data_IF_561174081478
#
_entry.id   IF_561174081478
#
_cell.length_a   1.000
_cell.length_b   1.000
_cell.length_c   1.000
_cell.angle_alpha   90.00
_cell.angle_beta   90.00
_cell.angle_gamma   90.00
#
_symmetry.space_group_name_H-M   'P 1'
#
loop_
_entity.id
_entity.type
_entity.pdbx_description
1 polymer ?
#
# COMPACT_ATOMS: atom_id res chain seq x y z
N UNK A 1 7.91 -15.34 5.44
CA UNK A 1 6.61 -15.30 6.24
C UNK A 1 5.10 -15.68 5.42
N UNK A 2 5.13 -15.27 3.74
CA UNK A 2 4.09 -15.94 3.34
C UNK A 2 3.79 -17.30 2.75
N UNK A 3 4.94 -17.66 3.26
CA UNK A 3 4.78 -19.64 2.02
C UNK A 3 4.55 -20.57 3.84
N UNK A 4 4.51 -19.54 4.58
CA UNK A 4 3.78 -20.39 5.90
C UNK A 4 2.35 -19.57 6.18
N UNK A 5 1.61 -19.17 5.51
CA UNK A 5 0.15 -18.75 5.28
C UNK A 5 0.19 -16.97 6.63
N UNK A 6 1.20 -17.01 6.89
CA UNK A 6 1.26 -15.47 7.65
C UNK A 6 0.85 -14.59 7.32
N UNK A 7 0.86 -13.80 7.52
CA UNK A 7 0.05 -12.59 7.14
C UNK A 7 0.14 -11.38 8.20
N UNK A 8 0.94 -10.22 8.46
CA UNK A 8 1.69 -8.91 9.35
C UNK A 8 0.21 -8.17 10.15
N UNK A 9 -0.71 -7.93 8.65
CA UNK A 9 -1.62 -6.97 9.11
C UNK A 9 -1.31 -5.46 9.28
N UNK A 10 -0.41 -5.28 9.74
CA UNK A 10 0.56 -3.88 9.80
C UNK A 10 1.81 -3.47 9.60
N UNK A 11 2.09 -3.83 8.39
CA UNK A 11 3.26 -3.64 7.62
C UNK A 11 3.39 -1.70 7.43
N UNK A 12 4.58 -1.59 8.09
CA UNK A 12 5.21 -0.16 8.27
C UNK A 12 6.28 0.03 8.91
N UNK A 13 6.89 1.25 7.91
CA UNK A 13 8.22 1.45 8.25
C UNK A 13 9.00 1.24 9.59
N UNK A 14 7.83 1.65 10.92
CA UNK A 14 8.47 1.39 12.56
C UNK A 14 8.92 0.03 12.81
N UNK A 15 7.89 -1.12 11.39
CA UNK A 15 8.00 -2.43 11.81
C UNK A 15 9.07 -3.69 11.41
N UNK A 16 9.93 -2.45 10.46
CA UNK A 16 11.05 -3.08 10.00
C UNK A 16 12.45 -2.42 10.53
N UNK A 17 12.90 -3.36 11.21
CA UNK A 17 14.14 -3.50 11.70
C UNK A 17 15.72 -3.54 11.26
N UNK A 18 16.33 -2.61 11.07
CA UNK A 18 17.79 -2.83 9.99
C UNK A 18 18.57 -2.51 11.07
N UNK A 19 19.32 -3.71 10.75
CA UNK A 19 20.72 -3.74 11.41
C UNK A 19 21.79 -3.56 10.54
N UNK A 20 22.41 -1.95 10.85
CA UNK A 20 23.35 -1.31 10.21
C UNK A 20 24.74 -0.85 10.92
N UNK A 21 25.63 -0.60 10.10
CA UNK A 21 26.83 -0.01 10.10
C UNK A 21 27.22 0.83 8.83
N UNK A 22 28.07 1.58 9.85
CA UNK A 22 28.42 3.12 8.75
C UNK A 22 30.06 2.89 8.46
N UNK A 23 30.36 2.61 7.52
CA UNK A 23 31.69 2.43 6.87
C UNK A 23 32.15 4.04 6.23
N UNK A 24 33.51 4.17 6.33
CA UNK A 24 33.25 5.48 5.24
C UNK A 24 32.33 6.58 4.79
N UNK A 25 31.59 6.94 5.32
CA UNK A 25 30.37 7.62 5.03
C UNK A 25 29.17 6.84 4.67
N UNK A 26 29.42 5.84 4.21
CA UNK A 26 28.11 4.83 3.87
C UNK A 26 27.69 3.87 4.71
N UNK A 27 26.31 3.79 4.57
CA UNK A 27 25.38 3.10 5.25
C UNK A 27 25.36 1.58 5.05
N UNK A 28 25.78 0.34 5.75
CA UNK A 28 26.09 -1.00 4.73
C UNK A 28 24.81 -1.46 6.30
N UNK A 29 23.34 -1.91 5.22
CA UNK A 29 22.60 -2.74 5.87
C UNK A 29 23.40 -4.44 6.20
N UNK A 30 23.48 -4.77 7.40
CA UNK A 30 23.87 -5.67 7.50
C UNK A 30 22.80 -7.31 8.01
N UNK A 31 21.42 -6.47 8.33
CA UNK A 31 20.50 -7.22 8.22
C UNK A 31 18.87 -6.57 8.22
N UNK A 32 18.24 -7.11 8.06
CA UNK A 32 16.61 -6.99 8.07
C UNK A 32 15.94 -7.60 8.59
N UNK A 33 15.22 -7.35 9.38
CA UNK A 33 13.87 -8.05 10.22
C UNK A 33 12.49 -7.57 10.37
N UNK A 34 11.45 -8.12 9.93
CA UNK A 34 10.02 -7.50 10.27
C UNK A 34 9.69 -8.13 11.90
N UNK A 35 9.09 -6.91 12.70
CA UNK A 35 8.74 -7.09 14.06
C UNK A 35 7.68 -6.64 14.30
N UNK A 36 7.26 -6.76 15.77
CA UNK A 36 5.52 -6.56 15.86
C UNK A 36 4.55 -7.28 15.41
N UNK A 37 4.65 -8.78 15.66
CA UNK A 37 3.68 -9.51 15.39
C UNK A 37 2.71 -9.94 16.15
N UNK A 38 2.16 -8.71 16.86
CA UNK A 38 1.18 -9.06 17.96
C UNK A 38 -0.25 -8.97 17.03
N UNK A 39 -0.08 -8.31 15.96
CA UNK A 39 -1.80 -8.58 14.78
C UNK A 39 -1.29 -9.42 13.84
N UNK A 40 -0.05 -10.39 13.83
CA UNK A 40 -0.09 -11.39 12.57
C UNK A 40 -1.00 -12.56 13.00
N UNK A 41 -1.32 -13.32 12.11
CA UNK A 41 -2.36 -14.23 11.94
C UNK A 41 -1.92 -15.01 10.71
N UNK A 42 -1.80 -16.67 10.75
CA UNK A 42 -2.23 -17.79 10.38
C UNK A 42 -3.67 -17.81 9.47
N UNK A 43 -3.41 -17.92 8.12
CA UNK A 43 -4.49 -17.39 7.27
C UNK A 43 -4.31 -18.28 5.97
N UNK A 44 -4.05 -19.60 6.41
CA UNK A 44 -4.71 -20.73 4.93
C UNK A 44 -5.25 -20.26 4.13
N UNK A 45 -5.60 -20.88 2.75
CA UNK A 45 -6.26 -19.98 2.19
C UNK A 45 -7.51 -21.19 2.30
N UNK A 46 -8.79 -21.00 1.87
CA UNK A 46 -8.97 -19.26 1.73
C UNK A 46 -9.65 -18.67 2.82
N UNK A 47 -8.91 -18.76 3.57
CA UNK A 47 -9.19 -18.24 4.93
C UNK A 47 -8.49 -16.42 4.80
N UNK A 48 -9.24 -15.23 5.29
CA UNK A 48 -8.76 -14.06 5.28
C UNK A 48 -9.83 -13.55 6.87
N UNK A 49 -8.99 -11.91 7.49
CA UNK A 49 -9.79 -11.40 8.16
C UNK A 49 -10.61 -10.20 7.49
N UNK A 50 -11.90 -10.29 8.39
CA UNK A 50 -12.43 -9.32 7.62
C UNK A 50 -13.73 -8.88 9.05
N UNK A 51 -14.25 -7.55 8.96
CA UNK A 51 -14.97 -6.56 9.98
C UNK A 51 -13.84 -6.04 10.83
N UNK A 52 -13.04 -6.13 11.08
CA UNK A 52 -11.64 -5.69 11.72
C UNK A 52 -10.98 -4.26 10.55
N UNK A 53 -10.89 -3.25 11.26
CA UNK A 53 -10.20 -2.30 11.00
C UNK A 53 -8.49 -1.81 11.47
N UNK A 54 -8.02 -3.34 10.31
CA UNK A 54 -6.52 -3.67 10.70
C UNK A 54 -5.18 -2.65 10.26
N UNK A 55 -4.19 -2.63 10.68
CA UNK A 55 -3.32 -1.66 10.13
C UNK A 55 -2.92 0.09 10.28
N UNK A 56 -1.63 0.56 10.55
CA UNK A 56 -1.87 1.87 10.80
C UNK A 56 -2.35 2.67 9.53
N UNK A 57 -3.32 3.60 10.22
CA UNK A 57 -3.53 4.79 8.76
C UNK A 57 -2.78 5.08 7.25
N UNK A 58 -1.49 5.25 7.96
CA UNK A 58 -0.66 5.90 6.83
C UNK A 58 -0.54 4.93 5.78
N UNK A 59 -0.41 3.70 6.09
CA UNK A 59 0.35 2.38 5.79
C UNK A 59 -0.97 1.36 5.13
N UNK A 60 -2.50 1.79 5.41
CA UNK A 60 -3.84 0.89 4.82
C UNK A 60 -3.74 1.04 3.94
N UNK A 61 -4.17 -0.24 2.86
CA UNK A 61 -4.36 -0.75 2.01
C UNK A 61 -6.28 -0.28 1.89
N UNK A 62 -6.89 -0.22 0.26
CA UNK A 62 -8.05 0.19 -0.13
C UNK A 62 -8.95 -0.81 0.68
N UNK A 63 -9.03 -2.03 0.38
CA UNK A 63 -9.98 -2.65 0.69
C UNK A 63 -10.53 -2.92 2.99
N UNK A 64 -8.81 -2.40 3.17
CA UNK A 64 -9.31 -2.04 4.55
C UNK A 64 -9.23 -1.07 5.37
N UNK A 65 -9.81 -0.07 4.40
CA UNK A 65 -10.79 1.29 4.55
C UNK A 65 -12.51 0.74 4.88
N UNK A 66 -12.45 -0.45 4.25
CA UNK A 66 -13.55 -1.06 4.17
C UNK A 66 -13.99 -2.26 4.59
N UNK A 67 -12.78 -2.45 6.12
CA UNK A 67 -12.93 -3.92 6.83
C UNK A 67 -13.35 -4.65 5.99
N UNK A 68 -12.88 -5.00 4.67
CA UNK A 68 -12.65 -5.66 3.89
C UNK A 68 -11.96 -7.06 3.83
N UNK A 69 -11.96 -8.08 3.32
CA UNK A 69 -11.31 -9.06 3.45
C UNK A 69 -9.61 -9.25 2.83
N UNK A 70 -8.93 -8.76 4.40
CA UNK A 70 -7.39 -8.77 4.29
C UNK A 70 -6.81 -9.91 4.32
N UNK A 71 -5.97 -10.19 3.85
CA UNK A 71 -4.82 -11.32 3.34
C UNK A 71 -3.30 -11.23 2.93
N UNK A 72 -2.50 -11.79 2.22
CA UNK A 72 -1.29 -11.26 2.09
C UNK A 72 -1.20 -10.12 0.85
N UNK A 73 -2.21 -10.16 -0.18
CA UNK A 73 -2.28 -9.12 -0.91
C UNK A 73 -2.15 -7.71 -0.12
N UNK A 74 -2.90 -7.72 1.15
CA UNK A 74 -3.20 -6.34 2.07
C UNK A 74 -1.60 -5.88 2.73
N UNK A 75 -0.79 -7.03 2.82
CA UNK A 75 0.23 -6.73 3.23
C UNK A 75 1.49 -6.35 2.39
N UNK A 76 1.32 -6.95 1.41
CA UNK A 76 2.00 -6.02 0.04
C UNK A 76 1.69 -4.67 -0.64
N UNK A 77 0.40 -4.65 -0.29
CA UNK A 77 0.01 -2.59 -0.63
C UNK A 77 0.75 -2.05 0.42
N UNK A 78 0.71 -2.54 1.62
CA UNK A 78 1.36 -1.94 2.41
C UNK A 78 2.87 -1.59 2.25
N UNK A 79 3.46 -2.77 2.00
CA UNK A 79 4.73 -2.64 1.41
C UNK A 79 5.05 -1.70 0.49
N UNK A 80 4.28 -1.87 -0.78
CA UNK A 80 4.50 -0.79 -1.44
C UNK A 80 4.97 0.78 -1.28
N UNK A 81 3.18 0.95 -0.16
CA UNK A 81 3.71 2.50 0.22
C UNK A 81 5.16 2.48 1.18
N UNK A 82 5.37 1.73 1.66
CA UNK A 82 6.52 1.74 2.79
C UNK A 82 7.96 1.79 1.66
N UNK A 83 7.46 1.40 0.43
CA UNK A 83 8.91 1.42 -0.86
C UNK A 83 9.07 2.53 -1.25
N UNK A 84 7.86 3.51 -1.32
CA UNK A 84 7.15 4.91 -1.50
C UNK A 84 8.50 5.84 -0.80
N UNK A 85 7.84 5.45 0.48
CA UNK A 85 8.80 5.92 1.27
C UNK A 85 10.16 6.26 1.78
N UNK A 86 10.67 5.09 1.40
CA UNK A 86 12.41 4.18 1.62
C UNK A 86 12.78 5.15 0.17
N UNK A 87 12.39 5.59 -1.18
CA UNK A 87 12.90 5.70 -1.58
C UNK A 87 13.02 7.18 -2.26
N UNK A 88 11.49 8.20 -1.49
CA UNK A 88 11.54 9.43 -1.93
C UNK A 88 11.56 10.70 -0.33
N UNK A 89 11.11 9.61 0.62
CA UNK A 89 11.09 10.32 1.73
C UNK A 89 10.19 11.14 2.27
N UNK A 90 9.36 10.46 1.86
CA UNK A 90 7.50 11.04 1.79
C UNK A 90 6.84 9.97 2.07
N UNK A 91 5.48 10.33 3.76
CA UNK A 91 4.24 9.35 3.82
C UNK A 91 3.39 10.19 2.70
N UNK A 92 2.76 9.62 1.47
CA UNK A 92 2.38 10.10 0.57
C UNK A 92 0.74 10.19 0.87
N UNK A 93 0.07 9.10 2.37
CA UNK A 93 -1.14 9.13 2.59
C UNK A 93 -1.38 9.79 4.36
N UNK A 94 0.09 10.49 4.85
CA UNK A 94 0.36 11.12 5.95
C UNK A 94 -0.61 12.89 5.59
N UNK A 95 -0.47 12.69 7.01
CA UNK A 95 -1.44 13.92 7.25
C UNK A 95 -0.62 15.55 7.11
N UNK A 96 0.00 16.00 5.89
CA UNK A 96 -0.14 17.02 5.48
C UNK A 96 -0.97 18.49 5.40
N UNK A 97 -0.57 19.43 5.22
CA UNK A 97 -1.69 20.57 4.82
C UNK A 97 -2.99 20.11 4.09
N UNK A 98 -2.43 19.86 2.75
CA UNK A 98 -3.74 19.45 2.25
C UNK A 98 -4.51 18.32 2.93
N UNK A 99 -4.76 17.39 3.84
CA UNK A 99 -4.89 16.38 4.77
C UNK A 99 -5.59 17.27 5.44
N UNK A 100 -4.97 18.19 6.29
CA UNK A 100 -5.19 18.80 7.62
C UNK A 100 -6.22 20.13 7.22
N UNK A 101 -6.69 20.37 5.75
CA UNK A 101 -7.94 21.46 5.14
C UNK A 101 -9.10 20.58 4.62
N UNK A 102 -8.29 19.26 4.09
CA UNK A 102 -9.80 18.60 3.91
C UNK A 102 -10.84 18.06 5.10
N UNK A 103 -9.68 17.85 6.45
CA UNK A 103 -10.72 17.64 6.97
C UNK A 103 -11.16 19.07 8.51
N UNK A 104 -10.39 19.99 7.93
CA UNK A 104 -10.84 20.72 8.60
C UNK A 104 -12.23 21.69 8.24
N UNK A 105 -12.80 20.89 6.54
CA UNK A 105 -14.21 20.92 5.91
C UNK A 105 -14.55 20.02 6.14
N UNK A 106 -14.68 18.87 7.03
CA UNK A 106 -15.24 18.13 7.73
C UNK A 106 -15.60 16.88 6.65
N UNK A 107 -14.44 16.96 5.54
CA UNK A 107 -14.15 15.43 5.24
C UNK A 107 -13.59 14.37 6.20
N UNK A 108 -14.03 12.91 6.04
CA UNK A 108 -13.10 11.82 6.86
C UNK A 108 -12.21 11.51 6.51
N UNK A 109 -10.96 11.33 7.48
CA UNK A 109 -9.52 10.67 7.32
C UNK A 109 -9.01 9.59 6.28
N UNK A 110 -10.46 8.50 6.25
CA UNK A 110 -10.78 7.54 5.57
C UNK A 110 -10.43 7.56 3.95
N UNK A 111 -11.56 8.67 3.66
CA UNK A 111 -12.21 8.80 2.41
C UNK A 111 -10.94 10.15 1.56
N UNK A 112 -10.16 10.78 2.56
CA UNK A 112 -9.05 11.60 2.18
C UNK A 112 -8.03 10.50 1.49
N UNK A 113 -7.59 9.75 2.14
CA UNK A 113 -6.47 8.68 1.40
C UNK A 113 -6.69 8.13 0.61
N UNK A 114 -8.46 7.44 0.53
CA UNK A 114 -8.88 6.70 -0.17
C UNK A 114 -8.86 7.41 -1.76
N UNK A 115 -8.94 8.63 -1.43
CA UNK A 115 -9.15 9.57 -2.74
C UNK A 115 -7.73 9.24 -3.39
N UNK A 116 -6.52 9.66 -2.46
CA UNK A 116 -5.32 9.42 -2.56
C UNK A 116 -4.77 8.16 -3.31
N UNK A 117 -5.31 7.33 -2.46
CA UNK A 117 -5.16 5.81 -3.47
C UNK A 117 -5.53 5.53 -4.80
N UNK A 118 -6.70 6.34 -5.12
CA UNK A 118 -7.81 6.07 -6.48
C UNK A 118 -6.90 6.72 -6.93
N UNK A 119 -6.41 7.92 -7.06
CA UNK A 119 -5.49 8.73 -7.92
C UNK A 119 -4.28 9.20 -8.37
N UNK A 120 -3.44 8.06 -7.58
CA UNK A 120 -1.91 7.70 -7.39
C UNK A 120 -2.09 6.36 -8.53
N UNK A 121 -2.91 5.48 -8.03
CA UNK A 121 -3.05 3.86 -8.33
C UNK A 121 -4.10 3.81 -9.78
N UNK A 122 -4.02 4.88 -10.53
CA UNK A 122 -5.44 4.86 -11.14
C UNK A 122 -5.20 3.47 -12.05
N UNK A 123 -6.12 3.19 -12.08
CA UNK A 123 -6.72 1.38 -12.86
C UNK A 123 -7.99 1.23 -12.55
N UNK A 124 -9.00 0.91 -13.58
CA UNK A 124 -10.22 1.40 -13.58
C UNK A 124 -10.67 -0.31 -13.54
N UNK A 125 -9.94 -1.33 -14.19
CA UNK A 125 -10.41 -3.02 -14.02
C UNK A 125 -9.55 -3.40 -12.51
N UNK A 126 -8.52 -2.71 -11.85
CA UNK A 126 -8.20 -2.67 -10.35
C UNK A 126 -9.20 -1.75 -9.43
N UNK A 127 -9.97 -0.74 -10.17
CA UNK A 127 -11.23 0.06 -9.05
C UNK A 127 -12.22 -1.11 -9.14
N UNK A 128 -12.79 -2.10 -10.52
CA UNK A 128 -13.86 -2.28 -10.25
C UNK A 128 -13.54 -4.09 -9.66
N UNK A 129 -12.37 -4.39 -9.76
CA UNK A 129 -11.42 -5.77 -8.49
C UNK A 129 -11.99 -4.87 -7.62
N UNK A 130 -11.40 -4.05 -6.75
CA UNK A 130 -11.67 -3.84 -5.60
C UNK A 130 -13.24 -3.50 -5.06
N UNK A 131 -13.70 -3.26 -5.73
CA UNK A 131 -15.50 -3.18 -5.63
C UNK A 131 -15.95 -4.51 -5.50
N UNK A 132 -15.25 -5.70 -5.96
CA UNK A 132 -16.23 -7.06 -5.90
C UNK A 132 -15.42 -7.57 -4.95
N UNK A 133 -14.24 -7.13 -3.93
CA UNK A 133 -13.69 -7.64 -2.90
C UNK A 133 -14.55 -6.61 -1.28
N UNK A 134 -14.53 -5.54 -2.07
CA UNK A 134 -15.90 -4.77 -0.47
C UNK A 134 -17.14 -4.48 -0.80
N UNK A 135 -18.19 -4.91 -1.99
CA UNK A 135 -18.87 -4.95 -2.25
C UNK A 135 -20.81 -5.37 -1.74
N UNK A 136 -19.75 -6.12 -0.69
CA UNK A 136 -21.12 -6.61 0.23
C UNK A 136 -21.85 -5.39 1.07
N UNK A 137 -21.49 -4.22 0.85
CA UNK A 137 -22.39 -3.56 0.90
C UNK A 137 -22.29 -2.47 -0.38
N UNK A 138 -23.53 -2.45 -0.62
CA UNK A 138 -23.94 -1.49 -2.16
C UNK A 138 -23.39 -0.16 -2.05
N UNK A 139 -23.21 0.75 -0.41
CA UNK A 139 -22.62 2.17 -0.34
C UNK A 139 -21.34 2.32 -0.47
N UNK A 140 -20.16 0.81 -0.20
CA UNK A 140 -18.87 1.09 -0.86
C UNK A 140 -18.74 0.78 -2.21
N UNK A 141 -19.48 0.43 -3.22
CA UNK A 141 -19.39 0.72 -4.71
C UNK A 141 -19.78 2.05 -4.80
N UNK A 142 -20.38 2.81 -3.97
CA UNK A 142 -21.28 4.37 -4.89
C UNK A 142 -20.32 5.11 -3.79
N UNK A 143 -19.49 4.69 -2.98
CA UNK A 143 -18.28 5.79 -2.77
C UNK A 143 -17.09 5.61 -3.41
N UNK A 144 -16.40 4.05 -3.31
CA UNK A 144 -15.62 3.87 -4.59
C UNK A 144 -16.15 4.81 -6.29
N UNK A 145 -17.35 4.75 -6.60
CA UNK A 145 -17.57 5.10 -7.98
C UNK A 145 -17.37 6.64 -7.92
N UNK A 146 -17.57 7.46 -7.16
CA UNK A 146 -17.72 8.67 -6.47
C UNK A 146 -16.13 9.21 -6.47
N UNK A 147 -15.22 8.38 -5.72
CA UNK A 147 -14.06 9.06 -5.81
C UNK A 147 -13.33 8.84 -7.09
N UNK A 148 -13.59 7.82 -7.72
CA UNK A 148 -13.16 7.68 -9.02
C UNK A 148 -13.36 8.91 -9.69
N UNK A 149 -14.72 9.07 -10.37
CA UNK A 149 -15.28 10.04 -10.76
C UNK A 149 -14.32 11.63 -10.44
N UNK A 150 -14.39 12.02 -9.16
CA UNK A 150 -13.56 12.93 -8.81
C UNK A 150 -12.72 13.13 -9.18
N UNK A 151 -11.68 11.93 -8.87
CA UNK A 151 -10.04 11.91 -8.91
C UNK A 151 -9.57 13.04 -10.28
N UNK A 152 -10.26 13.58 -11.22
CA UNK A 152 -9.91 14.29 -12.28
C UNK A 152 -10.33 15.69 -12.35
N UNK A 153 -10.94 16.44 -11.30
CA UNK A 153 -11.42 17.59 -10.88
C UNK A 153 -10.33 17.99 -10.40
N UNK A 154 -10.42 19.41 -11.32
CA UNK A 154 -9.34 20.47 -11.37
C UNK A 154 -8.59 20.77 -9.71
N UNK A 155 -9.72 20.95 -8.73
CA UNK A 155 -8.98 21.31 -7.40
C UNK A 155 -8.54 19.90 -6.80
N UNK A 156 -8.33 18.71 -7.44
CA UNK A 156 -7.77 17.46 -6.55
C UNK A 156 -6.58 17.67 -7.42
N UNK A 157 -5.86 17.68 -5.87
CA UNK A 157 -4.10 18.03 -6.72
C UNK A 157 -3.19 16.39 -7.17
N UNK A 158 -3.97 15.35 -6.65
CA UNK A 158 -3.42 14.27 -6.95
C UNK A 158 -3.36 13.97 -8.40
N UNK A 159 -1.77 13.83 -8.93
CA UNK A 159 -1.58 12.77 -10.25
C UNK A 159 -1.21 11.45 -10.05
N UNK A 160 -1.60 10.32 -10.39
CA UNK A 160 -1.09 9.32 -11.13
C UNK A 160 0.37 9.26 -10.87
N UNK A 161 0.90 7.84 -9.99
CA UNK A 161 1.88 7.65 -9.68
C UNK A 161 3.03 7.39 -10.84
N UNK A 162 2.23 6.71 -11.95
CA UNK A 162 3.04 6.51 -12.97
C UNK A 162 3.55 8.12 -14.18
N UNK A 163 3.24 9.02 -13.84
CA UNK A 163 3.80 10.28 -14.04
C UNK A 163 4.18 11.20 -13.40
N UNK A 164 4.55 11.13 -12.18
CA UNK A 164 5.32 11.42 -11.42
C UNK A 164 6.97 11.67 -11.45
N UNK A 165 7.70 12.81 -11.74
CA UNK A 165 8.73 13.42 -12.62
C UNK A 165 10.09 12.63 -11.63
N UNK A 166 11.04 12.23 -11.94
CA UNK A 166 12.00 12.04 -11.54
C UNK A 166 12.01 10.73 -10.82
N UNK A 167 11.38 9.91 -11.38
CA UNK A 167 11.33 8.91 -10.25
C UNK A 167 11.46 7.56 -11.51
N UNK A 168 12.70 6.41 -11.16
CA UNK A 168 12.92 5.29 -11.98
C UNK A 168 11.33 4.66 -12.41
N UNK A 169 11.89 4.39 -13.83
CA UNK A 169 10.77 3.30 -14.72
C UNK A 169 10.61 2.21 -14.12
N UNK A 170 11.67 1.50 -13.74
CA UNK A 170 11.52 -0.25 -13.32
C UNK A 170 10.83 0.16 -11.74
N UNK A 171 11.32 1.39 -11.04
CA UNK A 171 10.61 1.38 -9.43
C UNK A 171 9.44 2.07 -9.51
N UNK A 172 8.48 2.00 -11.01
CA UNK A 172 7.26 2.94 -11.34
C UNK A 172 6.40 1.32 -11.57
N UNK A 173 7.29 0.65 -11.98
CA UNK A 173 6.04 -0.68 -12.32
C UNK A 173 6.21 -1.70 -11.32
N UNK A 174 7.17 -1.59 -10.78
CA UNK A 174 7.26 -2.53 -9.29
C UNK A 174 6.23 -1.62 -8.17
N UNK A 175 6.13 -0.62 -8.64
CA UNK A 175 5.17 -0.31 -7.44
C UNK A 175 3.56 -0.14 -7.97
N UNK A 176 3.04 -0.06 -9.38
CA UNK A 176 2.23 -0.36 -10.09
C UNK A 176 1.53 -1.67 -9.57
N UNK A 177 2.78 -2.55 -9.33
CA UNK A 177 2.56 -4.11 -9.45
C UNK A 177 2.15 -4.60 -7.54
N UNK A 178 3.15 -3.84 -6.89
CA UNK A 178 2.48 -3.76 -5.52
C UNK A 178 1.21 -3.08 -5.16
N UNK A 179 0.76 -2.29 -5.66
CA UNK A 179 -0.06 -1.33 -5.23
C UNK A 179 -1.67 -1.23 -6.11
N UNK A 180 -1.77 -2.44 -7.10
CA UNK A 180 -2.99 -2.51 -8.18
C UNK A 180 -3.92 -2.32 -6.85
N UNK A 181 -4.96 -1.86 -7.57
CA UNK A 181 -6.16 -1.47 -6.37
C UNK A 181 -6.94 -2.90 -6.41
N UNK A 182 -6.92 -3.77 -7.34
CA UNK A 182 -7.85 -4.88 -7.11
C UNK A 182 -6.41 -6.14 -6.34
N UNK A 183 -7.04 -6.78 -5.29
CA UNK A 183 -6.11 -7.52 -3.88
C UNK A 183 -5.43 -8.34 -5.33
N UNK A 184 -6.23 -8.84 -5.80
CA UNK A 184 -6.08 -10.03 -6.94
C UNK A 184 -5.34 -10.34 -7.75
N UNK A 185 -5.15 -9.29 -8.34
CA UNK A 185 -3.89 -8.60 -9.59
C UNK A 185 -2.85 -8.10 -8.92
N UNK A 186 -2.53 -7.90 -7.53
CA UNK A 186 -1.38 -7.37 -6.60
C UNK A 186 -0.50 -8.52 -6.53
N UNK A 187 1.27 -7.85 -7.39
CA UNK A 187 2.46 -9.10 -7.11
C UNK A 187 2.47 -9.56 -5.81
N UNK A 188 2.68 -11.38 -5.33
CA UNK A 188 3.05 -11.78 -4.82
C UNK A 188 4.77 -11.34 -4.52
N UNK A 189 4.88 -11.47 -3.38
CA UNK A 189 6.33 -11.20 -2.92
C UNK A 189 7.16 -11.78 -3.65
N UNK A 190 7.42 -13.07 -4.11
CA UNK A 190 7.93 -13.73 -5.28
C UNK A 190 8.44 -13.29 -6.40
N UNK A 191 6.87 -12.64 -6.84
CA UNK A 191 7.14 -12.08 -7.96
C UNK A 191 7.48 -10.67 -8.24
N UNK A 192 7.66 -9.95 -6.81
CA UNK A 192 7.55 -8.46 -6.82
C UNK A 192 9.53 -9.06 -6.73
N UNK A 193 9.88 -9.73 -6.03
CA UNK A 193 11.57 -10.34 -6.06
C UNK A 193 11.94 -10.07 -7.72
N UNK A 194 11.22 -10.99 -8.45
CA UNK A 194 11.68 -11.16 -9.52
C UNK A 194 11.47 -9.13 -10.48
N UNK A 195 11.23 -8.70 -9.86
CA UNK A 195 10.98 -7.62 -10.58
C UNK A 195 12.38 -7.00 -11.15
N UNK A 196 12.72 -6.05 -12.34
CA UNK A 196 14.05 -6.08 -12.62
C UNK A 196 14.58 -4.77 -11.36
N UNK A 197 13.44 -4.04 -10.66
CA UNK A 197 14.53 -3.12 -9.09
C UNK A 197 14.95 -4.18 -8.67
N UNK A 198 15.42 -4.83 -8.41
CA UNK A 198 15.70 -6.09 -7.31
C UNK A 198 17.04 -7.05 -8.05
N UNK A 199 16.85 -6.47 -9.38
CA UNK A 199 18.21 -7.27 -9.93
C UNK A 199 19.66 -6.90 -9.66
N UNK A 200 20.44 -8.16 -9.25
CA UNK A 200 21.44 -7.65 -8.87
C UNK A 200 21.77 -7.29 -7.71
N UNK A 201 21.01 -7.64 -6.65
CA UNK A 201 20.73 -7.76 -4.96
C UNK A 201 21.05 -9.14 -5.06
N UNK A 202 21.88 -9.79 -4.03
CA UNK A 202 22.32 -10.81 -3.36
C UNK A 202 21.11 -11.14 -1.95
N UNK A 203 20.47 -11.93 -2.22
CA UNK A 203 19.70 -12.62 -1.40
C UNK A 203 20.97 -13.05 -0.25
N UNK A 204 20.80 -12.52 0.64
CA UNK A 204 21.67 -13.38 1.65
C UNK A 204 20.68 -14.50 2.55
N UNK A 205 20.74 -15.57 1.76
CA UNK A 205 20.27 -16.88 2.72
C UNK A 205 21.29 -17.33 3.77
#
# INVERSE_FOLDING_TARGET
>A
MYDRDIVHPDVKPDNILVNHRNVDQDVVVEQVQISDLENAAHLPKPRCIKGMLAGNDDWRCPEGHFKGELNKPSDLYSFGLVCIYAVLGCVILGRDDDFRLHVSKGALPAFIRLQRQISYFVDKDGLNGLMKHVGDEEANCEILAMLWEERAADYIPYVPFSEWAGIDLVFKDLIQGLNNLDPSRRLTACQALDQPWFEGVESAY
#
